data_IF_530813556876
#
_entry.id   IF_530813556876
#
_cell.length_a   1.000
_cell.length_b   1.000
_cell.length_c   1.000
_cell.angle_alpha   90.00
_cell.angle_beta   90.00
_cell.angle_gamma   90.00
#
_symmetry.space_group_name_H-M   'P 1'
#
loop_
_entity.id
_entity.type
_entity.pdbx_description
1 polymer ?
#
# COMPACT_ATOMS: atom_id res chain seq x y z
N UNK A 1 -4.31 12.51 -8.75
CA UNK A 1 -4.86 10.96 -8.16
C UNK A 1 -4.67 10.11 -9.67
N UNK A 2 -4.38 8.72 -9.83
CA UNK A 2 -3.89 7.99 -10.10
C UNK A 2 -4.68 6.71 -10.27
N UNK A 3 -6.00 6.87 -11.24
CA UNK A 3 -6.85 6.23 -10.94
C UNK A 3 -7.10 4.28 -11.10
N UNK A 4 -5.82 4.28 -12.09
CA UNK A 4 -5.52 2.99 -12.33
C UNK A 4 -5.07 2.25 -11.02
N UNK A 5 -5.07 2.96 -9.92
CA UNK A 5 -4.28 2.43 -8.38
C UNK A 5 -5.32 2.34 -7.21
N UNK A 6 -6.79 2.30 -8.55
CA UNK A 6 -7.98 2.50 -7.33
C UNK A 6 -8.76 0.98 -8.23
N UNK A 7 -9.31 -0.03 -7.57
CA UNK A 7 -9.53 -1.18 -8.25
C UNK A 7 -10.60 -1.43 -7.21
N UNK A 8 -11.70 -2.24 -8.35
CA UNK A 8 -12.82 -3.01 -7.57
C UNK A 8 -12.81 -3.78 -8.51
N UNK A 9 -12.87 -5.23 -7.79
CA UNK A 9 -12.79 -6.82 -8.40
C UNK A 9 -14.43 -7.02 -8.49
N UNK A 10 -14.85 -7.35 -9.58
CA UNK A 10 -16.29 -8.04 -9.81
C UNK A 10 -16.23 -9.26 -10.36
N UNK A 11 -17.37 -9.84 -9.35
CA UNK A 11 -17.88 -11.33 -9.57
C UNK A 11 -19.05 -11.42 -10.50
N UNK A 12 -19.25 -12.21 -11.67
CA UNK A 12 -21.01 -11.97 -12.11
C UNK A 12 -21.68 -10.32 -11.98
N UNK A 13 -20.64 -9.49 -12.42
CA UNK A 13 -21.09 -8.03 -12.78
C UNK A 13 -21.25 -7.22 -10.42
N UNK A 14 -21.00 -8.50 -9.94
CA UNK A 14 -21.33 -7.93 -8.41
C UNK A 14 -20.25 -7.65 -7.80
N UNK A 15 -19.55 -6.35 -7.07
CA UNK A 15 -18.46 -6.17 -6.46
C UNK A 15 -17.96 -7.18 -5.29
N UNK A 16 -17.09 -7.68 -5.53
CA UNK A 16 -16.56 -8.73 -4.52
C UNK A 16 -15.50 -8.25 -3.61
N UNK A 17 -14.41 -7.35 -3.99
CA UNK A 17 -13.91 -6.56 -3.37
C UNK A 17 -12.90 -5.61 -3.91
N UNK A 18 -11.77 -4.74 -3.25
CA UNK A 18 -11.27 -3.84 -3.77
C UNK A 18 -9.65 -3.33 -3.14
N UNK A 19 -8.95 -2.73 -4.18
CA UNK A 19 -7.80 -2.04 -3.43
C UNK A 19 -7.36 -1.19 -4.05
N UNK A 20 -6.75 0.09 -2.96
CA UNK A 20 -6.34 1.64 -2.88
C UNK A 20 -5.02 1.67 -2.44
N UNK A 21 -4.22 1.64 -3.44
CA UNK A 21 -2.94 1.93 -3.37
C UNK A 21 -2.65 3.49 -4.21
N UNK A 22 -1.72 3.83 -3.29
CA UNK A 22 -1.12 5.44 -3.09
C UNK A 22 0.20 5.37 -3.25
N UNK A 23 0.64 6.56 -3.66
CA UNK A 23 2.40 7.29 -3.89
C UNK A 23 2.92 7.14 -2.71
N UNK A 24 3.85 6.46 -1.90
CA UNK A 24 4.37 6.44 -1.12
C UNK A 24 4.92 7.58 -0.35
N UNK A 25 4.23 8.60 0.29
CA UNK A 25 4.58 9.89 1.10
C UNK A 25 5.66 10.17 1.77
N UNK A 26 6.15 8.80 2.50
CA UNK A 26 7.25 8.88 3.17
C UNK A 26 8.30 8.76 2.22
N UNK A 27 8.13 8.71 1.61
CA UNK A 27 9.96 9.32 0.89
C UNK A 27 10.15 10.45 0.92
N UNK A 28 8.63 11.21 0.26
CA UNK A 28 8.77 12.23 0.76
C UNK A 28 9.10 13.29 1.89
N UNK A 29 8.07 12.78 2.92
CA UNK A 29 8.24 13.44 4.36
C UNK A 29 9.66 13.10 5.03
N UNK A 30 10.15 11.58 4.46
CA UNK A 30 11.95 11.59 5.05
C UNK A 30 12.39 12.74 4.81
N UNK A 31 12.56 13.90 3.69
CA UNK A 31 13.66 15.26 3.20
C UNK A 31 13.15 16.42 4.15
N UNK A 32 11.83 16.07 5.14
CA UNK A 32 11.83 17.19 5.84
C UNK A 32 12.24 17.44 7.64
N UNK A 33 12.44 16.26 7.45
CA UNK A 33 13.11 15.75 8.96
C UNK A 33 12.04 16.88 10.28
N UNK A 34 11.04 16.04 9.88
CA UNK A 34 10.13 16.33 11.29
C UNK A 34 9.21 18.04 11.23
N UNK A 35 9.99 19.14 10.60
CA UNK A 35 9.73 20.29 10.52
C UNK A 35 8.99 20.64 9.04
N UNK A 36 8.08 21.70 9.35
CA UNK A 36 7.26 21.69 8.02
C UNK A 36 7.59 23.43 7.79
N UNK A 37 8.10 24.11 8.64
CA UNK A 37 8.41 25.21 7.82
C UNK A 37 9.85 25.46 8.69
N UNK A 38 10.96 26.41 7.90
CA UNK A 38 10.41 27.43 6.88
C UNK A 38 10.64 26.61 5.66
N UNK A 39 11.42 25.17 4.96
CA UNK A 39 11.80 25.35 3.93
C UNK A 39 10.84 23.96 4.01
N UNK A 40 10.23 22.83 4.70
CA UNK A 40 9.97 21.85 4.65
C UNK A 40 8.93 21.26 3.71
N UNK A 41 7.71 22.85 3.68
CA UNK A 41 6.76 22.59 2.76
C UNK A 41 7.69 22.30 1.28
N UNK A 42 8.24 23.39 0.87
CA UNK A 42 8.74 23.21 -0.10
C UNK A 42 9.75 21.85 -0.37
N UNK A 43 10.03 21.19 0.34
CA UNK A 43 10.81 19.86 0.06
C UNK A 43 9.78 18.83 0.18
N UNK A 44 8.75 19.08 0.67
CA UNK A 44 7.53 17.86 0.82
C UNK A 44 6.85 18.17 -1.16
N UNK A 45 7.02 19.54 -1.39
CA UNK A 45 6.11 19.26 -2.98
C UNK A 45 6.72 18.97 -3.38
N UNK A 46 8.31 19.44 -3.87
CA UNK A 46 9.60 18.88 -4.44
C UNK A 46 9.36 17.48 -4.51
N UNK A 47 9.66 16.51 -3.43
CA UNK A 47 9.95 15.51 -3.35
C UNK A 47 8.60 15.01 -3.79
N UNK A 48 7.49 15.14 -3.74
CA UNK A 48 6.21 14.41 -3.63
C UNK A 48 6.04 14.16 -5.31
N UNK A 49 7.03 15.18 -6.11
CA UNK A 49 6.54 14.59 -8.02
C UNK A 49 8.23 13.17 -8.05
N UNK A 50 8.66 12.91 -7.10
CA UNK A 50 9.37 12.01 -7.12
C UNK A 50 9.64 10.58 -6.50
N UNK A 51 8.50 10.39 -5.83
CA UNK A 51 8.36 9.31 -5.04
C UNK A 51 7.86 8.17 -5.91
N UNK A 52 8.68 7.20 -6.25
CA UNK A 52 9.39 5.89 -6.88
C UNK A 52 8.43 4.77 -6.37
N UNK A 53 7.88 4.78 -5.08
CA UNK A 53 7.55 3.62 -4.41
C UNK A 53 5.96 4.17 -4.19
N UNK A 54 5.00 2.88 -3.78
CA UNK A 54 3.09 2.52 -3.99
C UNK A 54 3.61 2.49 -2.62
N UNK A 55 2.35 2.50 -1.81
CA UNK A 55 1.90 1.83 -0.62
C UNK A 55 0.11 1.67 -0.88
N UNK A 56 0.05 0.04 -0.68
CA UNK A 56 -1.13 -0.57 -0.91
C UNK A 56 -1.82 0.25 0.92
N UNK A 57 -2.75 1.02 0.47
CA UNK A 57 -3.45 1.48 1.79
C UNK A 57 -4.37 0.59 2.72
N UNK A 58 -5.09 -0.12 1.72
CA UNK A 58 -6.21 -0.54 1.80
C UNK A 58 -6.60 -1.89 1.18
N UNK A 59 -7.27 -3.09 1.12
CA UNK A 59 -7.44 -3.74 0.66
C UNK A 59 -8.82 -4.55 0.98
N UNK A 60 -9.32 -4.84 0.52
CA UNK A 60 -10.89 -5.53 1.59
C UNK A 60 -11.54 -7.23 0.26
N UNK A 61 -12.04 -7.58 0.63
CA UNK A 61 -12.58 -8.61 -0.13
C UNK A 61 -13.73 -8.94 0.99
N UNK A 62 -15.06 -9.35 0.60
CA UNK A 62 -16.34 -10.06 1.13
C UNK A 62 -15.99 -11.08 1.34
N UNK A 63 -16.62 -11.71 2.27
CA UNK A 63 -16.57 -13.16 3.31
C UNK A 63 -16.64 -14.03 2.21
N UNK A 64 -17.80 -13.72 1.73
CA UNK A 64 -18.30 -14.84 0.66
C UNK A 64 -17.45 -15.42 -0.73
N UNK A 65 -16.27 -14.16 -0.83
CA UNK A 65 -15.46 -14.49 -2.35
C UNK A 65 -14.05 -15.04 -1.99
N UNK A 66 -13.98 -14.80 -0.32
CA UNK A 66 -12.74 -14.78 -0.14
C UNK A 66 -11.99 -16.43 -0.33
N UNK A 67 -10.78 -16.77 -0.44
CA UNK A 67 -10.08 -17.80 -0.65
C UNK A 67 -10.67 -18.55 -2.32
N UNK A 68 -11.15 -17.21 -3.51
CA UNK A 68 -11.18 -17.42 -4.76
C UNK A 68 -9.90 -16.85 -5.51
N UNK A 69 -8.57 -16.44 -4.60
CA UNK A 69 -8.19 -15.88 -5.30
C UNK A 69 -8.43 -13.78 -5.94
N UNK A 70 -9.46 -13.07 -5.39
CA UNK A 70 -9.86 -12.10 -5.25
C UNK A 70 -8.44 -11.12 -5.40
N UNK A 71 -7.95 -11.35 -4.24
CA UNK A 71 -6.91 -10.41 -3.53
C UNK A 71 -5.62 -10.37 -4.15
N UNK A 72 -5.46 -11.87 -4.71
CA UNK A 72 -4.26 -12.10 -5.47
C UNK A 72 -4.38 -11.65 -6.88
N UNK A 73 -5.34 -11.33 -7.48
CA UNK A 73 -5.68 -10.29 -8.47
C UNK A 73 -5.24 -8.80 -8.42
N UNK A 74 -6.11 -8.63 -7.33
CA UNK A 74 -5.79 -7.61 -7.16
C UNK A 74 -4.18 -6.35 -6.92
N UNK A 75 -3.87 -7.89 -6.12
CA UNK A 75 -2.14 -7.18 -5.63
C UNK A 75 -1.25 -7.35 -7.13
N UNK A 76 -1.59 -7.97 -8.12
CA UNK A 76 -1.41 -8.30 -9.60
C UNK A 76 -1.32 -7.58 -9.93
N UNK A 77 -2.49 -6.63 -10.61
CA UNK A 77 -2.91 -5.33 -10.81
C UNK A 77 -2.47 -4.40 -10.59
N UNK A 78 -2.39 -3.96 -9.20
CA UNK A 78 -1.38 -3.18 -8.69
C UNK A 78 -0.02 -2.95 -9.23
N UNK A 79 0.54 -4.10 -9.08
CA UNK A 79 1.53 -4.19 -9.52
C UNK A 79 2.21 -3.88 -10.58
N UNK A 80 1.48 -4.62 -12.00
CA UNK A 80 1.41 -4.20 -13.40
C UNK A 80 1.53 -2.30 -13.59
N UNK A 81 -0.17 -2.01 -13.16
CA UNK A 81 0.17 -0.25 -13.10
C UNK A 81 1.01 0.57 -12.34
N UNK A 82 1.48 -0.03 -11.26
CA UNK A 82 2.58 0.64 -10.61
C UNK A 82 3.67 0.58 -11.58
N UNK A 83 4.08 -0.52 -11.61
CA UNK A 83 5.68 -0.78 -12.95
C UNK A 83 5.30 0.16 -14.43
N UNK A 84 3.93 0.17 -14.93
CA UNK A 84 3.74 0.97 -15.62
C UNK A 84 3.94 2.51 -15.71
N UNK A 85 3.89 2.72 -14.68
CA UNK A 85 3.68 4.67 -13.96
C UNK A 85 5.04 4.85 -13.37
N UNK A 86 5.95 3.77 -13.70
CA UNK A 86 7.26 3.84 -13.30
C UNK A 86 8.01 3.30 -12.21
N UNK A 87 7.22 2.81 -11.14
CA UNK A 87 7.04 2.80 -9.64
C UNK A 87 8.31 1.50 -9.72
N UNK A 88 9.19 1.41 -8.72
CA UNK A 88 9.95 0.81 -8.57
C UNK A 88 10.08 -0.28 -7.66
N UNK A 89 9.16 0.14 -6.44
CA UNK A 89 8.86 -0.71 -5.04
C UNK A 89 7.95 -0.71 -4.79
N UNK A 90 7.50 -1.46 -3.65
CA UNK A 90 5.84 -1.36 -2.95
C UNK A 90 5.89 -1.66 -1.57
N UNK A 91 5.14 -1.19 -0.93
CA UNK A 91 5.30 -1.49 0.73
C UNK A 91 3.13 -1.43 0.60
N UNK A 92 3.45 -2.79 1.97
CA UNK A 92 1.51 -2.82 2.26
C UNK A 92 1.22 -2.07 3.64
N UNK A 93 1.82 -1.39 3.95
CA UNK A 93 1.40 -0.78 4.92
C UNK A 93 1.62 -1.49 6.37
N UNK A 94 0.66 -1.09 7.52
CA UNK A 94 1.00 -2.38 8.82
C UNK A 94 -0.10 -3.24 8.09
N UNK A 95 0.68 -4.39 8.80
CA UNK A 95 -0.03 -5.52 8.85
C UNK A 95 -0.03 -5.95 10.22
N UNK A 96 -1.23 -6.64 10.86
CA UNK A 96 -0.79 -7.39 12.40
C UNK A 96 -0.43 -8.81 11.83
N UNK A 97 0.66 -8.66 12.93
CA UNK A 97 1.29 -10.27 12.80
C UNK A 97 0.57 -11.37 12.64
N UNK A 98 -0.49 -11.44 13.00
CA UNK A 98 -1.44 -12.40 13.24
C UNK A 98 -2.14 -12.56 11.72
N UNK A 99 -2.39 -12.03 10.98
CA UNK A 99 -3.07 -11.60 9.79
C UNK A 99 -2.29 -12.78 8.47
N UNK A 100 -2.03 -13.68 8.86
CA UNK A 100 -1.16 -14.34 7.83
C UNK A 100 -1.85 -14.81 6.64
N UNK A 101 -2.80 -14.36 6.02
CA UNK A 101 -2.91 -14.35 4.71
C UNK A 101 -2.21 -13.54 3.75
N UNK A 102 -1.97 -12.23 4.56
CA UNK A 102 -1.52 -11.21 3.39
C UNK A 102 -0.29 -10.94 4.11
N UNK A 103 0.06 -11.30 4.91
CA UNK A 103 2.15 -12.01 5.39
C UNK A 103 2.19 -12.58 4.30
N UNK A 104 1.28 -14.33 3.82
CA UNK A 104 2.04 -14.98 2.82
C UNK A 104 1.37 -14.30 1.52
N UNK A 105 0.44 -13.47 1.22
CA UNK A 105 0.64 -13.12 -0.20
C UNK A 105 1.90 -12.10 -0.18
N UNK A 106 2.30 -11.19 0.55
CA UNK A 106 3.21 -10.33 0.31
C UNK A 106 5.05 -11.21 0.34
N UNK A 107 4.87 -12.87 0.55
CA UNK A 107 6.05 -13.54 0.24
C UNK A 107 6.23 -14.15 -0.99
N UNK A 108 4.56 -14.28 -1.81
CA UNK A 108 4.72 -14.84 -2.76
C UNK A 108 4.99 -13.60 -3.58
N UNK A 109 4.84 -12.17 -3.41
CA UNK A 109 5.78 -11.09 -4.01
C UNK A 109 7.12 -11.16 -4.10
N UNK A 110 7.39 -11.82 -3.50
CA UNK A 110 9.08 -11.59 -2.95
C UNK A 110 9.21 -10.48 -1.93
N UNK A 111 7.99 -9.95 -1.02
CA UNK A 111 8.13 -8.83 0.01
C UNK A 111 8.94 -9.36 0.96
N UNK A 112 9.94 -8.38 1.25
CA UNK A 112 10.97 -8.34 2.77
C UNK A 112 9.82 -7.53 4.10
N UNK A 113 9.97 -8.59 4.98
CA UNK A 113 9.95 -7.71 5.88
C UNK A 113 11.11 -6.92 6.55
N UNK A 114 10.60 -5.31 6.48
CA UNK A 114 11.49 -4.81 6.75
C UNK A 114 12.00 -3.94 8.27
N UNK A 115 10.31 -3.68 8.57
CA UNK A 115 10.19 -3.38 10.05
C UNK A 115 9.18 -3.88 11.00
N UNK A 116 9.24 -4.41 11.92
CA UNK A 116 8.37 -4.95 13.06
C UNK A 116 7.79 -3.61 14.28
N UNK A 117 6.68 -3.53 13.64
CA UNK A 117 6.81 -2.52 15.63
C UNK A 117 5.71 -3.53 16.60
N UNK A 118 5.81 -3.13 18.11
CA UNK A 118 5.33 -3.57 19.05
C UNK A 118 4.73 -1.92 19.77
N UNK A 119 3.05 -2.71 20.17
CA UNK A 119 2.61 -1.56 20.84
C UNK A 119 2.48 -1.95 22.47
N UNK A 120 2.78 -0.66 23.02
CA UNK A 120 2.51 -1.36 24.54
C UNK A 120 1.57 -0.38 25.10
N UNK A 121 0.31 -1.16 25.89
CA UNK A 121 -0.18 -0.31 26.55
C UNK A 121 0.33 -0.16 28.33
N UNK A 122 0.08 0.53 28.95
CA UNK A 122 -0.54 0.76 30.71
C UNK A 122 -1.46 1.90 31.04
N UNK A 123 -2.41 1.57 32.01
CA UNK A 123 -2.82 2.11 32.72
C UNK A 123 -2.59 3.38 33.32
N UNK A 124 -3.04 4.32 33.02
CA UNK A 124 -1.85 5.55 33.61
C UNK A 124 -2.44 6.13 34.55
#
# INVERSE_FOLDING_TARGET
YIRELVQIAEIDGKPAGWAITLPNLNEALAHMNGRLFPFGLFKLLYWSRKITGLRLWGLGIKPEYRKRGVDITLYYHTLVEGQKLGCTNGEISWVLETNTPIINATRLFKGEEYKRYRIYGKSL
#
